data_IF_870861786011
#
_entry.id   IF_870861786011
#
_cell.length_a   1.000
_cell.length_b   1.000
_cell.length_c   1.000
_cell.angle_alpha   90.00
_cell.angle_beta   90.00
_cell.angle_gamma   90.00
#
_symmetry.space_group_name_H-M   'P 1'
#
loop_
_entity.id
_entity.type
_entity.pdbx_description
1 polymer ?
#
# COMPACT_ATOMS: atom_id res chain seq x y z
N UNK A 1 -6.62 8.21 -18.95
CA UNK A 1 -7.31 8.10 -17.09
C UNK A 1 -6.70 7.54 -16.33
N UNK A 2 -7.09 8.54 -15.49
CA UNK A 2 -6.55 8.12 -14.05
C UNK A 2 -6.68 6.69 -13.69
N UNK A 3 -5.58 6.09 -12.88
CA UNK A 3 -6.58 4.57 -11.69
C UNK A 3 -7.56 4.99 -10.69
N UNK A 4 -8.67 4.28 -10.49
CA UNK A 4 -9.34 4.41 -9.12
C UNK A 4 -8.13 3.86 -7.95
N UNK A 5 -8.99 4.64 -6.91
CA UNK A 5 -7.84 4.35 -5.71
C UNK A 5 -8.50 3.44 -4.71
N UNK A 6 -8.37 2.41 -4.27
CA UNK A 6 -9.13 1.79 -2.92
C UNK A 6 -8.38 1.80 -2.15
N UNK A 7 -8.63 1.53 -0.86
CA UNK A 7 -7.83 1.70 0.61
C UNK A 7 -8.17 0.61 1.39
N UNK A 8 -8.10 -0.47 1.84
CA UNK A 8 -8.13 -1.16 2.62
C UNK A 8 -8.66 -0.70 3.93
N UNK A 9 -8.96 -1.39 4.57
CA UNK A 9 -9.36 -0.63 5.96
C UNK A 9 -8.15 -0.27 6.88
N UNK A 10 -7.20 -1.45 6.89
CA UNK A 10 -5.70 -1.85 8.06
C UNK A 10 -5.30 -0.41 7.46
N UNK A 11 -5.18 0.04 5.98
CA UNK A 11 -4.15 1.07 5.56
C UNK A 11 -4.97 2.29 6.35
N UNK A 12 -5.90 2.79 6.03
CA UNK A 12 -6.95 3.19 6.36
C UNK A 12 -6.36 4.26 7.70
N UNK A 13 -6.59 2.92 8.60
CA UNK A 13 -5.98 2.78 10.26
C UNK A 13 -4.81 3.27 10.61
N UNK A 14 -4.14 2.20 9.84
CA UNK A 14 -2.61 2.79 10.11
C UNK A 14 -2.25 4.00 9.88
N UNK A 15 -2.92 4.89 8.63
CA UNK A 15 -2.99 6.57 7.99
C UNK A 15 -3.18 7.09 9.62
N UNK A 16 -4.40 6.90 9.71
CA UNK A 16 -5.18 7.62 11.24
C UNK A 16 -4.40 7.38 12.57
N UNK A 17 -3.51 6.49 12.19
CA UNK A 17 -2.61 6.39 13.91
C UNK A 17 -1.82 7.06 14.19
N UNK A 18 -0.65 7.62 12.72
CA UNK A 18 -0.02 8.32 12.88
C UNK A 18 -0.08 9.92 12.92
N UNK A 19 0.48 10.69 13.34
CA UNK A 19 0.93 12.00 13.94
C UNK A 19 0.19 12.68 12.54
N UNK A 20 -0.64 14.21 12.68
CA UNK A 20 -0.95 14.74 11.25
C UNK A 20 -0.23 14.70 10.36
N UNK A 21 0.72 15.24 10.66
CA UNK A 21 1.84 15.66 9.36
C UNK A 21 2.14 13.63 8.68
N UNK A 22 2.64 13.08 9.28
CA UNK A 22 2.15 11.65 8.86
C UNK A 22 1.29 11.69 7.83
N UNK A 23 0.00 11.57 8.67
CA UNK A 23 -1.29 11.14 8.08
C UNK A 23 -1.70 11.81 6.18
N UNK A 24 -1.23 13.13 6.75
CA UNK A 24 -1.00 13.84 5.24
C UNK A 24 0.04 13.83 4.49
N UNK A 25 0.88 13.59 4.82
CA UNK A 25 1.71 12.64 3.99
C UNK A 25 1.62 11.23 3.10
N UNK A 26 1.03 10.24 3.96
CA UNK A 26 0.64 9.08 3.46
C UNK A 26 -0.85 9.41 2.42
N UNK A 27 -1.35 10.41 2.71
CA UNK A 27 -2.96 10.63 2.17
C UNK A 27 -2.10 11.14 0.97
N UNK A 28 -1.70 12.24 0.80
CA UNK A 28 -1.02 12.43 -0.55
C UNK A 28 -0.03 11.56 -1.40
N UNK A 29 0.64 10.78 -1.19
CA UNK A 29 1.60 9.98 -1.38
C UNK A 29 0.55 8.64 -1.65
N UNK A 30 -0.65 8.48 -1.46
CA UNK A 30 -1.40 6.90 -1.74
C UNK A 30 -2.81 8.15 -3.12
N UNK A 31 -2.66 9.16 -2.97
CA UNK A 31 -3.34 9.89 -3.97
C UNK A 31 -3.18 10.18 -5.16
N UNK A 32 -1.69 10.04 -5.16
CA UNK A 32 -1.04 10.25 -6.42
C UNK A 32 -0.69 9.11 -7.22
N UNK A 33 -1.12 7.84 -6.67
CA UNK A 33 -0.99 6.40 -7.35
C UNK A 33 -2.07 6.33 -8.59
N UNK A 34 -3.00 7.51 -8.33
CA UNK A 34 -4.15 7.40 -9.39
C UNK A 34 -3.27 7.73 -10.70
N UNK A 35 -2.14 8.33 -10.55
CA UNK A 35 -1.19 9.06 -11.78
C UNK A 35 0.19 8.11 -11.59
N UNK A 36 0.08 7.10 -10.94
CA UNK A 36 0.84 6.15 -10.53
C UNK A 36 2.32 7.24 -10.44
N UNK A 37 2.42 8.17 -9.31
CA UNK A 37 3.42 9.08 -9.39
C UNK A 37 3.33 8.38 -7.77
N UNK A 38 4.85 8.15 -7.60
CA UNK A 38 5.61 8.04 -6.17
C UNK A 38 6.79 7.32 -6.20
N UNK A 39 7.33 6.91 -5.03
CA UNK A 39 8.42 6.21 -5.03
C UNK A 39 7.42 4.38 -5.40
N UNK A 40 7.67 4.01 -6.39
CA UNK A 40 6.94 3.25 -6.39
C UNK A 40 7.96 1.79 -7.11
N UNK A 41 8.05 0.32 -6.64
CA UNK A 41 9.01 -0.63 -6.84
C UNK A 41 7.94 -1.45 -6.82
N UNK A 42 8.06 -2.58 -7.89
CA UNK A 42 7.31 -4.07 -7.69
C UNK A 42 8.47 -4.61 -7.14
N UNK A 43 7.23 -5.69 -6.42
CA UNK A 43 7.82 -7.03 -5.14
C UNK A 43 7.91 -8.00 -6.18
N UNK A 44 8.68 -9.32 -5.47
CA UNK A 44 9.52 -10.42 -6.15
C UNK A 44 8.75 -11.41 -5.87
N UNK A 45 9.14 -12.74 -6.32
CA UNK A 45 8.66 -14.09 -5.61
C UNK A 45 7.62 -14.26 -4.86
N UNK A 46 7.40 -14.48 -3.26
CA UNK A 46 6.20 -14.52 -3.18
C UNK A 46 5.35 -13.60 -2.64
N UNK A 47 5.56 -12.37 -3.43
CA UNK A 47 5.24 -11.17 -3.22
C UNK A 47 4.99 -10.20 -4.45
N UNK A 48 5.38 -11.29 -5.54
CA UNK A 48 4.84 -11.27 -6.95
C UNK A 48 3.21 -10.47 -7.33
N UNK A 49 3.19 -9.41 -7.92
CA UNK A 49 1.52 -8.87 -8.74
C UNK A 49 1.58 -7.45 -7.34
N UNK A 50 2.25 -7.58 -6.25
CA UNK A 50 2.38 -6.40 -5.74
C UNK A 50 3.45 -5.43 -5.84
N UNK A 51 3.14 -4.23 -5.30
CA UNK A 51 3.76 -3.09 -5.49
C UNK A 51 4.02 -2.51 -4.29
N UNK A 52 5.13 -1.40 -4.23
CA UNK A 52 5.55 -1.04 -2.77
C UNK A 52 5.37 0.34 -3.18
N UNK A 53 4.79 1.34 -2.31
CA UNK A 53 4.88 2.89 -2.59
C UNK A 53 5.30 3.33 -0.89
N UNK A 54 6.65 4.23 -1.46
CA UNK A 54 7.42 4.24 -0.19
C UNK A 54 6.87 5.72 0.20
N UNK A 55 6.50 6.31 1.41
CA UNK A 55 5.87 7.60 1.69
C UNK A 55 6.93 7.25 3.11
N UNK A 56 8.01 8.79 3.17
CA UNK A 56 8.90 8.82 4.29
C UNK A 56 9.49 7.76 4.92
N UNK A 57 9.40 7.15 5.96
CA UNK A 57 9.56 5.81 6.27
C UNK A 57 8.48 4.77 6.45
N UNK A 58 7.43 5.24 5.74
CA UNK A 58 5.83 4.11 5.65
C UNK A 58 5.91 3.32 4.58
N UNK A 59 5.73 2.07 4.05
CA UNK A 59 5.65 1.55 3.09
C UNK A 59 4.43 0.87 2.69
N UNK A 60 3.63 1.19 1.54
CA UNK A 60 2.47 0.60 1.30
C UNK A 60 2.02 0.15 0.46
N UNK A 61 1.91 -1.14 0.57
CA UNK A 61 1.89 -2.37 -0.62
C UNK A 61 0.60 -2.26 -1.20
N UNK A 62 0.52 -2.20 -2.55
CA UNK A 62 -1.06 -2.09 -3.29
C UNK A 62 -0.31 -3.30 -4.73
N UNK A 63 -1.83 -3.25 -4.98
CA UNK A 63 -1.74 -4.04 -6.71
C UNK A 63 -2.59 -3.38 -7.84
N UNK A 64 -2.42 -3.75 -8.80
CA UNK A 64 -3.22 -3.38 -9.57
C UNK A 64 -4.36 -4.32 -9.97
N UNK A 65 -5.97 -3.85 -10.10
CA UNK A 65 -6.61 -4.79 -10.63
C UNK A 65 -7.32 -4.58 -11.59
N UNK A 66 -8.46 -5.51 -12.44
CA UNK A 66 -9.32 -4.99 -14.02
C UNK A 66 -9.95 -3.90 -13.38
N UNK A 67 -9.94 -2.68 -14.35
CA UNK A 67 -11.07 -2.15 -14.69
C UNK A 67 -10.37 -0.30 -14.16
N UNK A 68 -8.92 -0.62 -14.53
CA UNK A 68 -7.81 0.51 -13.91
C UNK A 68 -8.05 0.91 -12.47
N UNK A 69 -8.20 0.00 -11.59
CA UNK A 69 -7.89 0.32 -10.40
C UNK A 69 -6.71 -0.20 -9.33
N UNK A 70 -6.02 0.72 -8.70
CA UNK A 70 -5.58 0.31 -7.52
C UNK A 70 -5.69 0.22 -6.41
N UNK A 71 -5.28 -1.41 -5.71
CA UNK A 71 -5.74 -1.32 -4.15
C UNK A 71 -4.46 -1.42 -3.20
N UNK A 72 -4.67 -0.25 -2.34
CA UNK A 72 -4.14 -0.40 -1.32
C UNK A 72 -3.96 -1.30 -0.27
N UNK A 73 -3.27 -2.62 0.20
CA UNK A 73 -3.71 -3.34 0.88
C UNK A 73 -2.99 -3.56 2.22
N UNK A 74 -1.77 -3.00 2.14
CA UNK A 74 -1.57 -3.06 4.06
C UNK A 74 -0.62 -2.19 3.43
N UNK A 75 -0.10 -1.77 5.30
CA UNK A 75 0.54 -0.47 5.20
C UNK A 75 1.69 -0.53 6.43
N UNK A 76 2.66 -0.29 7.03
CA UNK A 76 3.34 -0.61 8.00
C UNK A 76 4.99 0.05 7.90
N UNK A 77 5.39 0.34 8.74
CA UNK A 77 6.80 0.85 8.81
C UNK A 77 7.66 0.33 8.26
N UNK A 78 8.09 1.03 7.28
CA UNK A 78 9.27 0.48 6.21
C UNK A 78 9.63 -1.07 6.81
N UNK A 79 10.76 -1.50 7.18
CA UNK A 79 11.74 -3.33 6.87
C UNK A 79 11.23 -3.91 7.61
N UNK A 80 9.74 -3.92 8.65
CA UNK A 80 9.11 -4.65 8.89
C UNK A 80 7.84 -5.43 8.05
N UNK A 81 7.65 -4.03 7.16
CA UNK A 81 6.20 -4.26 5.97
C UNK A 81 6.02 -5.57 5.57
N UNK A 82 7.73 -6.47 4.89
CA UNK A 82 6.97 -7.36 3.81
C UNK A 82 6.76 -8.45 4.57
N UNK A 83 7.24 -8.99 5.63
CA UNK A 83 7.70 -9.70 6.73
C UNK A 83 5.93 -9.74 7.39
N UNK A 84 5.53 -8.94 8.01
CA UNK A 84 3.90 -8.60 8.29
C UNK A 84 2.90 -9.28 7.29
N UNK A 85 3.28 -8.46 6.28
CA UNK A 85 2.12 -8.39 5.40
C UNK A 85 2.32 -10.20 4.76
N UNK A 86 3.23 -10.72 4.51
CA UNK A 86 3.38 -11.61 4.08
C UNK A 86 2.86 -13.08 5.33
N UNK A 87 2.72 -12.92 6.10
CA UNK A 87 1.58 -13.39 7.08
C UNK A 87 0.58 -13.19 7.05
N UNK A 88 0.07 -11.82 6.90
CA UNK A 88 -0.96 -11.52 6.74
C UNK A 88 -2.04 -11.91 5.39
N UNK A 89 -1.18 -11.82 4.31
CA UNK A 89 -1.89 -13.00 3.13
C UNK A 89 -1.33 -14.39 3.17
N UNK A 90 -0.54 -15.00 3.72
CA UNK A 90 -0.59 -16.43 3.48
C UNK A 90 -2.35 -16.32 4.79
N UNK A 91 -2.61 -15.80 6.20
CA UNK A 91 -3.84 -16.03 6.88
C UNK A 91 -4.90 -15.91 5.56
N UNK A 92 -4.58 -14.70 4.83
CA UNK A 92 -6.09 -14.50 4.20
C UNK A 92 -6.37 -15.33 3.04
N UNK A 93 -5.38 -15.75 2.43
CA UNK A 93 -5.16 -16.61 1.37
C UNK A 93 -5.58 -18.08 1.80
N UNK A 94 -5.69 -18.47 3.03
CA UNK A 94 -5.63 -19.54 4.04
C UNK A 94 -7.29 -20.00 4.16
N UNK A 95 -8.08 -18.82 3.85
CA UNK A 95 -9.45 -18.54 4.20
C UNK A 95 -10.22 -19.11 3.35
#
# INVERSE_FOLDING_TARGET
MPYKVKVKQQVMDFAHSRGMEHRRALKRGILALAKEQGDIKALHEQLSGYYRLRVARFRVIFRYQPGKIIECVYAEERKLVYEIFESEMARIIGQ
#
